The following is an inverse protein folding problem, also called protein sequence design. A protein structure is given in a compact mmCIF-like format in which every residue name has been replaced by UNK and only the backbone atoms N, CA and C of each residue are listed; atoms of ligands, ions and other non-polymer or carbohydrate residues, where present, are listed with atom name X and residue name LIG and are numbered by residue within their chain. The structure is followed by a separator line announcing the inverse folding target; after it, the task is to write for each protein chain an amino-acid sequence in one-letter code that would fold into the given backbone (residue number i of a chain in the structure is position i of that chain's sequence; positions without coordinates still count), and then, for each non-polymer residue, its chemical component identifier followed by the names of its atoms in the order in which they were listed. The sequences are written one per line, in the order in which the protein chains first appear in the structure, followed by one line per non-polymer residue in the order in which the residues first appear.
data_IF_284455401598
#
_entry.id   IF_284455401598
#
_cell.length_a   1.000
_cell.length_b   1.000
_cell.length_c   1.000
_cell.angle_alpha   90.00
_cell.angle_beta   90.00
_cell.angle_gamma   90.00
#
_symmetry.space_group_name_H-M   'P 1'
#
loop_
_entity.id
_entity.type
_entity.pdbx_description
1 polymer ?
#
# COMPACT_ATOMS: atom_id res chain seq x y z
N UNK A 1 1.25 -28.34 23.71
CA UNK A 1 2.12 -27.05 24.53
C UNK A 1 2.58 -26.22 23.28
N UNK A 2 3.32 -25.25 23.55
CA UNK A 2 3.73 -24.06 22.97
C UNK A 2 2.76 -23.73 21.86
N UNK A 3 1.55 -22.61 22.04
CA UNK A 3 1.05 -22.24 21.04
C UNK A 3 1.88 -20.99 21.15
N UNK A 4 2.63 -20.43 20.48
CA UNK A 4 3.26 -19.17 20.54
C UNK A 4 2.97 -17.94 19.64
N UNK A 5 1.74 -17.33 19.97
CA UNK A 5 1.24 -16.46 19.24
C UNK A 5 2.16 -15.37 19.55
N UNK A 6 2.41 -15.33 17.88
CA UNK A 6 4.05 -14.07 18.25
C UNK A 6 2.81 -12.42 18.26
N UNK A 7 2.33 -12.34 19.09
CA UNK A 7 1.75 -10.74 19.37
C UNK A 7 2.53 -9.71 19.11
N UNK A 8 2.83 -8.93 18.18
CA UNK A 8 3.85 -7.89 17.35
C UNK A 8 4.01 -7.52 18.48
N UNK A 9 5.60 -7.25 18.92
CA UNK A 9 5.96 -6.21 19.68
C UNK A 9 5.97 -4.70 19.06
N UNK A 10 5.08 -3.88 19.37
CA UNK A 10 4.90 -2.44 18.87
C UNK A 10 5.78 -1.63 19.37
N UNK A 11 6.43 -1.87 20.31
CA UNK A 11 7.83 -1.44 20.42
C UNK A 11 9.15 -1.69 19.86
N UNK A 12 9.42 -2.79 19.35
CA UNK A 12 10.05 -3.12 18.61
C UNK A 12 10.46 -2.47 17.21
N UNK A 13 8.86 -1.80 16.72
CA UNK A 13 8.44 -1.32 15.17
C UNK A 13 7.92 -0.23 15.55
N UNK A 14 8.28 0.47 16.55
CA UNK A 14 7.97 1.78 16.95
C UNK A 14 6.42 2.69 16.65
N UNK A 15 5.51 1.16 16.30
CA UNK A 15 4.22 1.71 16.29
C UNK A 15 3.48 2.48 17.27
N UNK A 16 3.00 3.34 17.07
CA UNK A 16 1.92 4.10 18.39
C UNK A 16 0.52 4.21 17.68
N UNK A 17 -0.22 3.77 18.90
CA UNK A 17 -1.81 3.36 18.49
C UNK A 17 -2.40 5.19 18.22
N UNK A 18 -2.97 5.66 17.02
CA UNK A 18 -3.63 6.35 17.01
C UNK A 18 -4.63 6.29 15.83
N UNK A 19 -4.93 7.84 15.17
CA UNK A 19 -5.20 8.03 13.79
C UNK A 19 -4.38 7.90 12.79
N UNK A 20 -4.83 7.16 11.45
CA UNK A 20 -3.43 7.59 10.57
C UNK A 20 -3.59 8.28 9.57
N UNK A 21 -4.70 9.08 10.01
CA UNK A 21 -5.00 10.03 8.45
C UNK A 21 -4.84 9.72 7.24
N UNK A 22 -5.23 8.65 6.85
CA UNK A 22 -4.77 8.44 5.78
C UNK A 22 -5.65 8.81 4.77
N UNK A 23 -4.98 9.52 3.57
CA UNK A 23 -6.12 10.10 2.45
C UNK A 23 -5.76 9.03 1.73
N UNK A 24 -5.39 8.43 1.00
CA UNK A 24 -5.72 7.07 -0.14
C UNK A 24 -4.53 6.33 0.46
N UNK A 25 -5.59 4.47 -0.38
CA UNK A 25 -5.19 3.84 0.19
C UNK A 25 -4.54 3.10 -1.54
N UNK A 26 -3.17 2.81 -1.70
CA UNK A 26 -3.13 2.58 -2.84
C UNK A 26 -1.88 1.22 -2.81
N UNK A 27 -0.55 0.57 -3.41
CA UNK A 27 0.08 -0.44 -3.02
C UNK A 27 0.03 -1.11 -2.06
N UNK A 28 -0.04 -2.08 -1.57
CA UNK A 28 0.55 -2.71 0.00
C UNK A 28 1.15 -3.85 -0.03
N UNK A 29 1.93 -3.82 0.84
CA UNK A 29 2.74 -5.81 1.18
C UNK A 29 2.59 -5.98 3.11
N UNK A 30 2.59 -7.07 3.11
CA UNK A 30 2.94 -7.56 4.62
C UNK A 30 4.62 -7.69 4.41
N UNK A 31 5.04 -7.30 5.52
CA UNK A 31 5.82 -8.57 6.25
C UNK A 31 5.41 -9.59 6.70
N UNK A 32 7.20 -10.91 6.52
CA UNK A 32 6.55 -11.71 7.51
C UNK A 32 6.09 -11.93 9.15
N UNK A 33 6.17 -10.13 9.33
CA UNK A 33 5.68 -10.78 10.96
C UNK A 33 4.14 -10.23 11.14
N UNK A 34 3.50 -9.99 9.97
CA UNK A 34 2.25 -9.41 9.94
C UNK A 34 1.87 -7.76 9.87
N UNK A 35 2.85 -7.15 10.21
CA UNK A 35 2.61 -5.53 9.50
C UNK A 35 2.47 -5.33 8.17
N UNK A 36 1.79 -4.13 7.84
CA UNK A 36 1.15 -4.41 6.39
C UNK A 36 1.59 -2.63 6.65
N UNK A 37 1.99 -2.87 5.25
CA UNK A 37 2.67 -1.39 4.66
C UNK A 37 1.36 -1.15 3.68
N UNK A 38 1.11 0.50 3.73
CA UNK A 38 0.42 0.85 2.56
C UNK A 38 1.13 2.48 1.78
N UNK A 39 1.16 2.44 0.85
CA UNK A 39 1.28 3.95 0.18
C UNK A 39 -0.20 4.91 -0.05
N UNK A 40 0.49 5.89 0.57
CA UNK A 40 -0.75 6.67 0.27
C UNK A 40 -0.23 8.20 -0.32
N UNK A 41 -0.64 8.19 -1.46
CA UNK A 41 0.20 9.06 -2.41
C UNK A 41 -0.66 10.33 -2.44
N UNK A 42 -1.86 10.78 -1.96
CA UNK A 42 -2.09 11.91 -2.11
C UNK A 42 -1.32 12.25 -0.35
N UNK A 43 -0.99 11.80 0.26
CA UNK A 43 -0.34 12.39 1.43
C UNK A 43 1.30 12.41 1.43
N UNK A 44 1.85 11.71 0.32
CA UNK A 44 2.93 11.59 -0.12
C UNK A 44 3.92 10.65 1.21
N UNK A 45 3.46 9.59 1.50
CA UNK A 45 3.36 8.89 2.69
C UNK A 45 3.56 7.35 2.66
N UNK A 46 4.41 6.72 3.24
CA UNK A 46 3.86 5.04 3.85
C UNK A 46 3.69 4.86 4.70
N UNK A 47 2.32 4.24 5.04
CA UNK A 47 2.32 3.65 6.59
C UNK A 47 2.85 1.74 6.51
N UNK A 48 3.16 1.98 7.96
CA UNK A 48 3.71 0.66 8.40
C UNK A 48 2.21 0.56 9.80
N UNK A 49 1.59 -0.32 9.66
CA UNK A 49 0.05 -0.96 10.19
C UNK A 49 0.18 -2.10 10.67
N UNK A 50 -0.06 -2.18 12.05
CA UNK A 50 -0.24 -3.64 12.75
C UNK A 50 -2.09 -4.20 13.12
N UNK A 51 -2.39 -4.88 11.65
CA UNK A 51 -3.71 -5.16 11.80
C UNK A 51 -4.33 -5.96 13.41
N UNK A 52 -3.45 -6.39 13.99
CA UNK A 52 -3.79 -7.21 14.95
C UNK A 52 -4.49 -8.59 14.27
N UNK A 53 -4.24 -9.19 13.11
CA UNK A 53 -4.39 -10.93 13.09
C UNK A 53 -3.95 -11.26 13.37
N UNK A 54 -4.18 -12.06 14.56
CA UNK A 54 -2.76 -13.25 15.05
C UNK A 54 -3.59 -14.26 14.69
N UNK A 55 -4.63 -14.84 14.34
CA UNK A 55 -5.51 -16.05 14.67
C UNK A 55 -4.71 -16.75 13.14
N UNK A 56 -4.09 -17.79 13.46
CA UNK A 56 -3.80 -18.54 12.81
C UNK A 56 -4.22 -19.47 12.25
N UNK A 57 -4.13 -19.54 10.90
CA UNK A 57 -4.37 -20.49 9.98
C UNK A 57 -3.99 -21.73 10.03
N UNK A 58 -3.97 -22.82 10.25
CA UNK A 58 -3.62 -24.47 10.25
C UNK A 58 -3.91 -25.58 8.89
N UNK A 59 -5.31 -24.68 8.25
CA UNK A 59 -5.41 -25.31 7.10
C UNK A 59 -4.85 -24.71 5.77
N UNK A 60 -4.75 -25.00 4.76
CA UNK A 60 -5.09 -24.28 3.49
C UNK A 60 -6.19 -23.99 2.99
N UNK A 61 -6.96 -22.51 2.89
CA UNK A 61 -8.18 -22.25 2.33
C UNK A 61 -8.20 -21.84 1.23
N UNK A 62 -8.97 -22.35 0.58
CA UNK A 62 -9.17 -21.65 -0.98
C UNK A 62 -10.13 -20.41 -0.85
N UNK A 63 -10.10 -19.61 -1.39
CA UNK A 63 -10.97 -18.80 -0.88
C UNK A 63 -11.18 -18.32 -2.69
N UNK A 64 -12.62 -18.61 -3.05
CA UNK A 64 -13.22 -18.49 -4.39
C UNK A 64 -13.75 -17.05 -4.20
N UNK A 65 -13.41 -16.11 -4.22
CA UNK A 65 -14.76 -14.81 -4.34
C UNK A 65 -14.79 -14.56 -5.35
N UNK A 66 -16.11 -15.00 -6.23
CA UNK A 66 -16.43 -14.67 -7.29
C UNK A 66 -17.39 -13.16 -7.45
N UNK A 67 -17.21 -12.14 -8.47
CA UNK A 67 -17.46 -11.20 -8.40
C UNK A 67 -17.47 -10.13 -7.27
N UNK A 68 -17.06 -10.27 -6.21
CA UNK A 68 -16.16 -9.65 -5.19
C UNK A 68 -16.33 -8.33 -5.34
N UNK A 69 -16.50 -7.19 -5.88
CA UNK A 69 -17.40 -5.93 -6.30
C UNK A 69 -18.64 -5.90 -5.71
N UNK A 70 -19.28 -7.01 -5.98
CA UNK A 70 -20.71 -6.79 -5.75
C UNK A 70 -21.07 -7.11 -4.24
N UNK A 71 -20.33 -7.67 -3.18
CA UNK A 71 -20.59 -7.74 -1.73
C UNK A 71 -19.99 -6.72 -1.17
N UNK A 72 -18.61 -6.38 -1.67
CA UNK A 72 -17.87 -5.22 -1.14
C UNK A 72 -18.59 -3.45 -1.25
N UNK A 73 -19.30 -3.72 -2.44
CA UNK A 73 -20.70 -2.47 -2.65
C UNK A 73 -21.63 -2.39 -1.80
N UNK A 74 -22.13 -3.82 -1.37
CA UNK A 74 -23.48 -3.99 -0.45
C UNK A 74 -23.10 -3.48 0.90
N UNK A 75 -21.85 -4.34 1.48
CA UNK A 75 -21.17 -3.85 2.47
C UNK A 75 -20.98 -2.24 2.78
N UNK A 76 -20.28 -2.14 1.70
CA UNK A 76 -19.73 -0.43 1.95
C UNK A 76 -21.04 0.36 2.36
N UNK A 77 -22.43 0.17 1.60
CA UNK A 77 -23.31 0.92 1.03
C UNK A 77 -23.17 1.53 -0.10
N UNK A 78 -22.38 1.43 -0.83
CA UNK A 78 -22.27 2.96 -2.23
C UNK A 78 -22.40 1.59 -3.28
N UNK A 79 -22.67 2.41 -4.77
CA UNK A 79 -22.58 1.71 -5.90
C UNK A 79 -21.66 1.26 -6.63
N UNK A 80 -21.45 0.19 -7.07
CA UNK A 80 -20.68 -0.92 -7.53
C UNK A 80 -19.31 0.04 -8.23
N UNK A 81 -20.04 0.98 -9.24
CA UNK A 81 -19.11 2.12 -9.69
C UNK A 81 -18.32 2.99 -8.92
N UNK A 82 -19.04 3.18 -7.82
CA UNK A 82 -18.40 4.19 -7.05
C UNK A 82 -17.01 3.76 -6.07
N UNK A 83 -16.52 2.16 -6.73
CA UNK A 83 -15.73 1.15 -5.65
C UNK A 83 -14.36 1.00 -6.28
N UNK A 84 -13.38 1.52 -6.17
CA UNK A 84 -12.01 1.37 -7.07
C UNK A 84 -11.21 0.40 -5.95
N UNK A 85 -11.09 -0.99 -6.23
CA UNK A 85 -10.39 -1.86 -5.51
C UNK A 85 -8.65 -1.17 -6.26
N UNK A 86 -7.61 -0.71 -4.86
CA UNK A 86 -6.34 -0.14 -5.80
C UNK A 86 -5.44 -1.34 -5.28
N UNK A 87 -5.69 -2.47 -4.28
CA UNK A 87 -4.57 -3.79 -4.10
C UNK A 87 -5.29 -4.31 -3.23
N UNK A 88 -4.44 -5.64 -3.44
CA UNK A 88 -4.72 -6.96 -2.40
C UNK A 88 -3.54 -7.57 -1.67
N UNK A 89 -3.44 -7.82 -0.48
CA UNK A 89 -2.56 -8.20 0.23
C UNK A 89 -3.20 -9.80 1.26
N UNK A 90 -2.26 -10.31 1.56
CA UNK A 90 -2.48 -11.51 2.48
C UNK A 90 -1.85 -11.72 3.22
N UNK A 91 -2.64 -11.34 4.44
CA UNK A 91 -1.85 -11.43 5.83
C UNK A 91 -1.16 -12.91 6.05
N UNK A 92 0.37 -12.91 6.44
CA UNK A 92 1.07 -14.13 6.46
C UNK A 92 0.58 -15.16 7.15
N UNK A 93 -0.26 -14.91 8.36
CA UNK A 93 -0.06 -15.76 9.44
C UNK A 93 -1.40 -16.56 9.64
N UNK A 94 -2.37 -15.74 9.48
CA UNK A 94 -3.90 -15.97 9.06
C UNK A 94 -4.44 -16.11 7.61
N UNK A 95 -3.95 -15.87 6.69
CA UNK A 95 -4.13 -15.73 5.43
C UNK A 95 -5.63 -15.59 5.01
N UNK A 96 -5.94 -14.29 5.63
CA UNK A 96 -7.13 -13.12 5.68
C UNK A 96 -6.38 -12.28 4.72
N UNK A 97 -7.70 -12.08 3.76
CA UNK A 97 -7.51 -11.61 2.62
C UNK A 97 -7.47 -9.58 2.49
N UNK A 98 -6.86 -8.84 2.71
CA UNK A 98 -6.89 -7.55 2.83
C UNK A 98 -6.68 -6.58 1.32
N UNK A 99 -7.75 -5.75 1.58
CA UNK A 99 -7.99 -5.18 0.40
C UNK A 99 -7.90 -3.33 0.50
N UNK A 100 -7.64 -2.81 -0.58
CA UNK A 100 -7.48 -1.15 -0.71
C UNK A 100 -8.16 -1.17 -1.52
N UNK A 101 -9.71 -0.03 -0.57
CA UNK A 101 -10.09 0.50 -1.64
C UNK A 101 -10.15 1.73 -1.40
N UNK A 102 -11.17 2.42 -2.84
CA UNK A 102 -11.35 4.14 -2.43
C UNK A 102 -12.59 3.73 -3.14
N UNK A 103 -13.67 4.73 -1.60
CA UNK A 103 -14.97 4.32 -2.23
C UNK A 103 -15.24 6.28 -2.44
N UNK A 104 -15.99 6.17 -3.95
CA UNK A 104 -16.41 7.70 -4.35
C UNK A 104 -15.65 8.24 -5.27
N UNK A 105 -15.62 8.99 -6.07
CA UNK A 105 -15.19 9.31 -7.15
C UNK A 105 -13.77 11.01 -6.56
N UNK A 106 -12.87 11.41 -7.43
CA UNK A 106 -12.22 12.54 -7.53
C UNK A 106 -11.96 13.05 -5.63
N UNK A 107 -12.35 14.08 -5.31
CA UNK A 107 -11.60 14.71 -4.10
C UNK A 107 -12.21 14.32 -3.42
N UNK A 108 -13.32 13.72 -3.06
CA UNK A 108 -14.33 13.08 -2.30
C UNK A 108 -13.97 11.68 -1.61
N UNK A 109 -13.11 10.80 -2.82
CA UNK A 109 -12.90 9.42 -2.36
C UNK A 109 -12.62 9.96 -1.12
N UNK A 110 -13.04 8.48 -0.31
CA UNK A 110 -12.65 7.80 0.66
C UNK A 110 -11.54 6.64 0.59
N UNK A 111 -10.52 6.58 1.55
CA UNK A 111 -9.67 5.06 1.57
C UNK A 111 -10.62 4.42 2.41
N UNK A 112 -10.70 3.02 2.38
CA UNK A 112 -11.61 1.90 3.32
C UNK A 112 -10.20 0.57 3.05
N UNK A 113 -9.75 0.20 4.18
CA UNK A 113 -9.03 -0.68 4.18
C UNK A 113 -10.31 -1.86 4.93
N UNK A 114 -10.03 -3.55 3.57
CA UNK A 114 -11.57 -4.34 4.15
C UNK A 114 -10.61 -5.38 4.29
N UNK A 115 -10.89 -5.82 5.20
CA UNK A 115 -10.48 -7.85 5.45
C UNK A 115 -12.01 -8.66 4.91
N UNK A 116 -11.21 -9.32 4.65
CA UNK A 116 -11.93 -10.41 4.38
C UNK A 116 -11.45 -12.05 4.83
N UNK A 117 -11.87 -12.67 5.79
CA UNK A 117 -11.67 -13.93 6.12
C UNK A 117 -11.83 -14.69 5.15
N UNK A 118 -12.02 -16.23 5.65
CA UNK A 118 -11.71 -17.59 4.85
C UNK A 118 -13.04 -17.81 4.32
N UNK A 119 -14.32 -17.72 5.42
CA UNK A 119 -15.34 -17.82 5.83
C UNK A 119 -16.11 -16.68 5.01
N UNK A 120 -15.58 -16.13 3.49
CA UNK A 120 -15.87 -14.38 2.94
C UNK A 120 -16.74 -13.93 3.52
N UNK A 121 -16.38 -13.79 5.12
CA UNK A 121 -17.15 -12.80 5.87
C UNK A 121 -16.11 -11.46 5.58
N UNK A 122 -16.94 -10.07 5.42
CA UNK A 122 -15.90 -8.70 5.37
C UNK A 122 -16.54 -8.25 6.36
N UNK A 123 -15.40 -7.43 6.59
CA UNK A 123 -15.09 -6.40 7.67
C UNK A 123 -14.17 -5.41 7.17
N UNK A 124 -14.70 -3.96 8.03
CA UNK A 124 -13.93 -3.18 7.51
C UNK A 124 -12.71 -2.70 8.73
N UNK A 125 -11.48 -2.54 8.44
CA UNK A 125 -10.36 -2.03 9.55
C UNK A 125 -10.31 -0.49 10.12
N UNK A 126 -10.63 -0.74 11.54
CA UNK A 126 -10.71 0.91 12.18
C UNK A 126 -9.00 1.35 11.96
N UNK A 127 -8.83 2.57 10.80
CA UNK A 127 -7.62 3.34 10.97
C UNK A 127 -7.77 4.50 11.61
N UNK A 128 -9.03 4.81 12.15
CA UNK A 128 -8.63 5.92 13.41
C UNK A 128 -8.52 5.78 14.67
N UNK A 129 -8.01 4.58 14.98
CA UNK A 129 -7.35 3.48 16.47
C UNK A 129 -6.77 2.55 16.02
N UNK A 130 -5.48 2.83 15.40
CA UNK A 130 -5.07 1.41 15.19
C UNK A 130 -3.39 1.63 15.55
N UNK A 131 -2.56 0.66 15.79
CA UNK A 131 -0.76 0.80 15.80
C UNK A 131 -0.06 1.36 14.08
N UNK A 132 0.55 1.86 14.39
CA UNK A 132 0.88 2.25 12.88
C UNK A 132 2.28 3.59 13.07
N UNK A 133 2.88 3.52 12.41
CA UNK A 133 4.01 3.93 12.18
C UNK A 133 3.90 4.32 10.99
N UNK A 134 4.48 6.16 10.29
CA UNK A 134 4.64 6.73 8.79
C UNK A 134 5.76 7.45 8.70
N UNK A 135 6.27 6.86 7.39
CA UNK A 135 7.57 7.68 6.79
C UNK A 135 6.81 8.72 5.66
N UNK A 136 6.91 9.94 5.37
CA UNK A 136 7.30 10.81 4.39
C UNK A 136 7.93 10.86 2.79
N UNK A 137 7.88 10.59 2.05
CA UNK A 137 8.27 10.93 0.36
C UNK A 137 8.64 12.08 0.55
N UNK A 138 9.97 12.82 0.97
CA UNK A 138 10.01 14.22 0.63
C UNK A 138 10.50 14.57 -0.62
N UNK A 139 10.53 13.50 -1.55
CA UNK A 139 11.05 13.53 -3.01
C UNK A 139 9.30 13.37 -3.77
N UNK A 140 8.25 13.48 -3.38
CA UNK A 140 7.09 13.22 -3.87
C UNK A 140 6.70 14.14 -5.03
N UNK A 141 6.55 14.42 -5.99
CA UNK A 141 6.11 15.66 -7.21
C UNK A 141 4.84 16.42 -6.40
N UNK A 142 4.42 17.89 -6.98
CA UNK A 142 3.63 18.60 -5.99
C UNK A 142 2.54 18.29 -6.05
N UNK A 143 0.93 18.69 -5.57
CA UNK A 143 0.07 18.07 -6.19
C UNK A 143 -0.47 18.93 -7.20
N UNK A 144 -0.16 19.77 -7.53
CA UNK A 144 -0.25 20.71 -8.69
C UNK A 144 0.94 20.55 -9.57
N UNK A 145 1.70 19.44 -9.64
CA UNK A 145 2.58 18.83 -10.63
C UNK A 145 1.85 19.00 -12.03
N UNK A 146 2.37 19.72 -12.96
CA UNK A 146 1.83 19.85 -14.35
C UNK A 146 2.14 18.43 -14.86
N UNK A 147 3.05 17.88 -14.84
CA UNK A 147 3.52 16.67 -15.40
C UNK A 147 2.61 15.28 -14.99
N UNK A 148 2.37 14.77 -16.21
CA UNK A 148 1.31 13.29 -16.43
C UNK A 148 2.26 12.24 -16.82
N UNK A 149 1.72 11.24 -16.11
CA UNK A 149 2.53 9.56 -17.21
C UNK A 149 1.51 9.12 -17.16
N UNK A 150 1.04 8.79 -18.71
CA UNK A 150 0.18 8.33 -18.92
C UNK A 150 -0.96 8.98 -19.09
N UNK A 151 -1.99 8.68 -18.18
CA UNK A 151 -3.22 9.15 -17.98
C UNK A 151 -3.07 9.96 -16.60
N UNK A 152 -2.53 9.71 -15.71
CA UNK A 152 -1.93 9.82 -13.94
C UNK A 152 -1.41 11.35 -14.13
N UNK A 153 -1.48 12.74 -13.01
CA UNK A 153 -0.94 13.12 -12.60
C UNK A 153 0.37 12.35 -12.28
N UNK A 154 1.32 13.17 -12.04
CA UNK A 154 2.73 12.27 -11.30
C UNK A 154 2.23 12.27 -9.88
N UNK A 155 1.96 13.11 -9.33
CA UNK A 155 1.74 13.06 -7.37
C UNK A 155 0.97 11.59 -7.81
N UNK A 156 -0.22 11.30 -8.14
CA UNK A 156 -0.75 10.00 -8.48
C UNK A 156 0.11 8.65 -8.44
N UNK A 157 1.03 8.69 -8.99
CA UNK A 157 2.06 7.55 -9.17
C UNK A 157 3.38 7.68 -8.29
N UNK A 158 2.95 8.28 -7.65
CA UNK A 158 4.25 8.80 -6.26
C UNK A 158 4.87 7.35 -5.86
N UNK A 159 4.04 6.31 -5.27
CA UNK A 159 4.34 4.91 -5.49
C UNK A 159 3.24 4.55 -6.32
N UNK A 160 3.83 3.13 -6.99
CA UNK A 160 3.25 2.51 -8.19
C UNK A 160 3.31 1.20 -7.35
N UNK A 161 4.07 0.77 -6.70
CA UNK A 161 4.47 -0.69 -5.52
C UNK A 161 5.29 -0.73 -4.79
N UNK A 162 5.10 -1.81 -3.67
CA UNK A 162 5.43 -1.47 -2.91
C UNK A 162 5.97 -3.29 -2.37
N UNK A 163 7.30 -3.93 -1.94
CA UNK A 163 7.79 -5.01 -1.45
C UNK A 163 8.83 -4.66 -0.20
N UNK A 164 8.58 -5.83 0.57
CA UNK A 164 9.23 -5.90 1.62
C UNK A 164 10.41 -7.07 1.19
N UNK A 165 11.21 -6.58 2.20
CA UNK A 165 13.00 -7.86 2.20
C UNK A 165 13.95 -7.47 2.97
N UNK A 166 14.16 -8.35 4.05
CA UNK A 166 15.04 -8.39 4.75
C UNK A 166 15.07 -6.57 5.66
N UNK A 167 14.13 -6.53 6.50
CA UNK A 167 13.90 -5.23 6.79
C UNK A 167 13.77 -3.82 6.33
N UNK A 168 13.41 -4.13 4.80
CA UNK A 168 13.89 -2.53 3.83
C UNK A 168 12.60 -3.02 3.14
N UNK A 169 11.90 -1.90 2.83
CA UNK A 169 10.92 -1.78 1.78
C UNK A 169 11.54 -0.83 0.62
N UNK A 170 11.22 -1.62 0.03
CA UNK A 170 11.44 -1.03 -1.72
C UNK A 170 10.32 -0.44 -2.41
N UNK A 171 10.72 0.80 -2.50
CA UNK A 171 9.02 1.60 -3.23
C UNK A 171 9.51 1.72 -4.21
N UNK A 172 8.34 1.46 -5.87
CA UNK A 172 8.52 1.69 -6.93
C UNK A 172 7.28 3.18 -7.22
N UNK A 173 8.12 4.39 -8.09
CA UNK A 173 7.03 5.27 -8.37
C UNK A 173 7.79 6.42 -9.32
N UNK A 174 7.15 7.88 -8.72
CA UNK A 174 7.53 8.77 -9.34
C UNK A 174 8.61 9.96 -8.27
N UNK A 175 9.12 10.19 -8.52
CA UNK A 175 9.90 11.51 -7.38
C UNK A 175 9.26 12.73 -8.37
N UNK A 176 9.90 14.06 -7.79
CA UNK A 176 9.76 15.21 -8.23
C UNK A 176 10.93 15.75 -9.00
N UNK A 177 11.83 15.06 -9.45
CA UNK A 177 13.21 15.06 -10.00
C UNK A 177 12.51 15.06 -11.29
N UNK A 178 13.70 15.70 -12.35
CA UNK A 178 13.71 15.50 -14.02
C UNK A 178 13.28 14.09 -14.37
N UNK A 179 14.03 13.26 -13.91
CA UNK A 179 13.74 11.60 -14.30
C UNK A 179 13.37 11.35 -13.35
N UNK A 180 11.59 11.49 -13.04
CA UNK A 180 10.89 11.23 -11.79
C UNK A 180 11.03 9.87 -11.76
N UNK A 181 11.54 8.62 -12.84
CA UNK A 181 11.00 7.32 -12.01
C UNK A 181 12.32 6.98 -11.14
N UNK A 182 11.93 6.32 -10.26
CA UNK A 182 12.59 6.69 -8.95
C UNK A 182 12.55 5.20 -7.84
N UNK A 183 13.11 4.36 -7.81
CA UNK A 183 13.64 3.47 -6.88
C UNK A 183 14.12 3.31 -5.33
N UNK A 184 13.23 3.97 -4.44
CA UNK A 184 13.50 3.92 -2.94
C UNK A 184 13.66 3.08 -2.11
N UNK A 185 14.82 2.77 -0.98
CA UNK A 185 15.06 1.76 -0.38
C UNK A 185 14.81 2.71 1.08
N UNK A 186 14.05 2.00 2.03
CA UNK A 186 13.67 2.22 3.11
C UNK A 186 13.72 2.00 4.51
N UNK A 187 14.44 1.80 5.59
CA UNK A 187 14.73 0.90 6.35
C UNK A 187 13.07 0.98 7.53
N UNK A 188 12.93 -0.13 7.62
CA UNK A 188 11.90 -0.55 8.76
C UNK A 188 12.18 -1.34 9.88
N UNK A 189 12.31 -0.66 11.09
CA UNK A 189 11.39 0.10 11.56
C UNK A 189 11.61 1.65 11.07
N UNK A 190 10.71 2.51 10.81
CA UNK A 190 11.02 3.56 10.17
C UNK A 190 11.91 5.08 11.05
N UNK A 191 13.12 5.02 10.63
CA UNK A 191 14.57 5.90 11.01
C UNK A 191 14.61 7.43 10.45
N UNK A 192 13.47 7.64 9.47
CA UNK A 192 13.61 8.92 8.81
C UNK A 192 14.68 8.93 7.02
N UNK A 193 15.67 7.56 7.65
CA UNK A 193 16.16 7.90 6.74
C UNK A 193 15.73 6.88 5.13
N UNK A 194 16.21 7.54 3.93
CA UNK A 194 15.93 6.63 2.56
C UNK A 194 17.19 6.73 1.74
N UNK A 195 17.26 5.68 0.77
CA UNK A 195 18.15 5.50 -0.28
C UNK A 195 16.89 5.77 -1.59
N UNK A 196 18.04 6.89 -2.94
CA UNK A 196 16.97 6.92 -3.87
C UNK A 196 17.91 6.63 -5.09
N UNK A 197 17.38 5.98 -5.94
CA UNK A 197 18.18 5.95 -7.50
C UNK A 197 17.18 6.25 -8.07
N UNK A 198 17.23 7.39 -9.25
CA UNK A 198 16.55 8.03 -10.23
C UNK A 198 17.35 6.43 -11.05
N UNK A 199 15.63 6.54 -12.26
CA UNK A 199 16.33 5.35 -13.09
C UNK A 199 16.26 6.42 -14.98
N UNK A 200 16.88 6.46 -15.49
CA UNK A 200 16.92 6.98 -16.91
C UNK A 200 17.12 6.03 -17.66
N UNK A 201 15.65 5.99 -18.75
CA UNK A 201 15.59 5.47 -19.76
C UNK A 201 15.35 5.78 -20.81
N UNK A 202 16.21 5.62 -21.50
CA UNK A 202 16.18 5.71 -23.18
C UNK A 202 15.62 5.40 -24.11
N UNK A 203 15.13 5.27 -25.02
CA UNK A 203 13.93 5.04 -25.84
C UNK A 203 14.66 5.17 -27.53
N UNK A 204 14.95 3.97 -28.02
CA UNK A 204 15.74 4.54 -28.92
C UNK A 204 14.94 4.58 -29.88
N UNK A 205 13.77 4.11 -30.76
CA UNK A 205 12.63 4.16 -31.77
C UNK A 205 12.43 5.85 -32.17
N UNK A 206 12.86 6.93 -30.51
CA UNK A 206 12.81 8.17 -31.11
C UNK A 206 13.39 8.76 -30.30
N UNK A 207 14.68 7.94 -29.75
CA UNK A 207 15.95 9.18 -29.72
C UNK A 207 15.94 10.07 -28.17
N UNK A 208 15.08 9.48 -27.38
CA UNK A 208 14.65 10.20 -26.46
C UNK A 208 14.81 9.62 -25.49
N UNK A 209 15.08 10.46 -24.32
CA UNK A 209 15.35 9.84 -22.99
C UNK A 209 13.86 10.35 -22.30
N UNK A 210 12.94 9.15 -21.74
CA UNK A 210 12.01 8.99 -21.00
C UNK A 210 11.77 9.42 -19.21
N UNK A 211 12.06 10.46 -19.13
CA UNK A 211 11.75 10.92 -18.01
C UNK A 211 10.47 11.23 -16.95
N UNK A 212 9.28 10.58 -17.73
CA UNK A 212 8.24 9.80 -17.12
C UNK A 212 7.85 8.40 -17.22
N UNK A 213 8.67 7.91 -16.77
CA UNK A 213 8.13 6.34 -16.84
C UNK A 213 8.68 5.75 -15.47
N UNK A 214 7.91 5.71 -14.75
CA UNK A 214 8.14 4.87 -13.33
C UNK A 214 7.79 3.34 -13.50
N UNK A 215 8.51 2.75 -12.69
CA UNK A 215 8.41 1.67 -12.39
C UNK A 215 7.45 1.03 -12.07
N UNK A 216 6.45 0.34 -12.07
CA UNK A 216 5.44 0.13 -12.12
C UNK A 216 4.44 -1.39 -11.46
N UNK A 217 5.48 -2.44 -11.56
CA UNK A 217 5.28 -3.58 -10.27
C UNK A 217 6.64 -4.19 -10.35
N UNK A 218 6.86 -4.99 -9.22
CA UNK A 218 7.97 -5.57 -8.90
C UNK A 218 7.38 -6.65 -9.38
N UNK A 219 8.37 -7.69 -9.98
CA UNK A 219 8.06 -9.27 -9.78
C UNK A 219 8.02 -9.93 -8.59
N UNK A 220 7.59 -10.48 -8.18
CA UNK A 220 7.25 -11.63 -6.74
C UNK A 220 8.95 -12.94 -7.09
N UNK A 221 9.45 -12.87 -5.97
CA UNK A 221 10.81 -13.60 -6.17
C UNK A 221 10.16 -15.13 -5.61
#
# INVERSE_FOLDING_TARGET
MNKNSTTVDLRKYGLETGNTQIKSVGPMVFSPQGILFIGDNVSASIFAIDVSDTESSNEKHTIDLQNIDVPLASYLGCNKADLLVRDIAVHPTSQNIYLAIMRGTGDESQPVLVKVQHDGAISSVDLSHIPFSKTVLSDAPDVNDPRIVSRDPLRTVTVTDICYVDGILLVAGASNEEFSSTLRRIPFPFDGTSQRNSLEIFHVSHGKYETAAPIRTFVPL
#
